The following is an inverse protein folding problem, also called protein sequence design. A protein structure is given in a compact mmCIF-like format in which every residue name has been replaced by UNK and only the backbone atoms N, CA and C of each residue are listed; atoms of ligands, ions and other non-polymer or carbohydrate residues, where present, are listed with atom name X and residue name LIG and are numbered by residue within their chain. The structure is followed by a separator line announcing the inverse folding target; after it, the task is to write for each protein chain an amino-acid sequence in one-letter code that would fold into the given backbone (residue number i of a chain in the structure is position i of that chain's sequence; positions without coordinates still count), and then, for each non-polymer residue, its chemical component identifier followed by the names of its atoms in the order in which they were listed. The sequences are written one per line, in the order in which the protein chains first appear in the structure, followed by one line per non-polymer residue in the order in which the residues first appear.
data_IF_203762624079
#
_entry.id   IF_203762624079
#
_cell.length_a   1.000
_cell.length_b   1.000
_cell.length_c   1.000
_cell.angle_alpha   90.00
_cell.angle_beta   90.00
_cell.angle_gamma   90.00
#
_symmetry.space_group_name_H-M   'P 1'
#
loop_
_entity.id
_entity.type
_entity.pdbx_description
1 polymer ?
#
# COMPACT_ATOMS: atom_id res chain seq x y z
N UNK A 1 -45.34 5.88 20.94
CA UNK A 1 -45.14 4.30 21.27
C UNK A 1 -44.41 4.21 22.67
N UNK A 2 -45.18 3.24 23.26
CA UNK A 2 -44.06 2.11 24.22
C UNK A 2 -43.30 1.72 24.43
N UNK A 3 -42.35 1.17 25.19
CA UNK A 3 -40.81 0.21 25.00
C UNK A 3 -41.18 -0.64 24.44
N UNK A 4 -42.47 -1.17 24.74
CA UNK A 4 -42.64 -2.43 24.78
C UNK A 4 -43.05 -2.68 23.07
N UNK A 5 -44.19 -2.08 22.95
CA UNK A 5 -44.69 -1.92 21.25
C UNK A 5 -43.22 -1.52 20.36
N UNK A 6 -42.41 -0.75 20.35
CA UNK A 6 -41.05 -0.70 19.75
C UNK A 6 -39.97 -2.00 19.87
N UNK A 7 -39.95 -2.46 20.90
CA UNK A 7 -39.41 -3.67 20.71
C UNK A 7 -39.75 -4.87 19.85
N UNK A 8 -41.76 -5.03 20.20
CA UNK A 8 -41.95 -6.00 19.47
C UNK A 8 -41.68 -5.97 18.11
N UNK A 9 -41.62 -4.45 17.95
CA UNK A 9 -41.82 -4.09 16.12
C UNK A 9 -40.62 -4.54 15.52
N UNK A 10 -39.70 -4.32 16.42
CA UNK A 10 -38.76 -4.11 16.18
C UNK A 10 -37.26 -4.89 15.68
N UNK A 11 -37.88 -6.26 17.09
CA UNK A 11 -36.69 -7.23 17.41
C UNK A 11 -36.57 -8.30 16.58
N UNK A 12 -37.59 -9.01 15.52
CA UNK A 12 -37.26 -9.66 14.88
C UNK A 12 -36.37 -9.51 13.43
N UNK A 13 -36.07 -7.72 13.39
CA UNK A 13 -35.13 -6.56 12.37
C UNK A 13 -33.86 -7.11 12.92
N UNK A 14 -33.42 -7.08 14.45
CA UNK A 14 -32.22 -6.75 15.21
C UNK A 14 -32.04 -8.54 14.96
N UNK A 15 -32.90 -9.35 15.41
CA UNK A 15 -32.69 -10.77 15.64
C UNK A 15 -31.43 -11.37 13.72
N UNK A 16 -32.30 -10.99 12.83
CA UNK A 16 -31.75 -10.63 11.68
C UNK A 16 -30.76 -10.60 11.08
N UNK A 17 -30.33 -8.97 11.76
CA UNK A 17 -29.02 -8.38 11.88
C UNK A 17 -27.95 -8.87 12.54
N UNK A 18 -28.20 -9.43 13.76
CA UNK A 18 -27.40 -10.19 14.66
C UNK A 18 -27.32 -11.52 13.95
N UNK A 19 -28.10 -12.28 13.66
CA UNK A 19 -28.07 -14.11 12.86
C UNK A 19 -26.98 -13.50 11.59
N UNK A 20 -26.92 -12.36 10.63
CA UNK A 20 -26.32 -12.27 10.03
C UNK A 20 -24.90 -11.43 10.34
N UNK A 21 -24.76 -11.01 10.85
CA UNK A 21 -23.28 -10.48 11.84
C UNK A 21 -22.40 -11.72 12.16
N UNK A 22 -23.18 -12.73 13.22
CA UNK A 22 -22.64 -13.87 13.86
C UNK A 22 -21.83 -14.81 12.41
N UNK A 23 -22.49 -14.79 11.70
CA UNK A 23 -22.46 -16.11 10.42
C UNK A 23 -21.10 -15.15 9.57
N UNK A 24 -21.29 -14.10 9.34
CA UNK A 24 -20.36 -13.59 8.79
C UNK A 24 -18.84 -13.20 9.71
N UNK A 25 -18.94 -13.12 10.95
CA UNK A 25 -18.08 -13.56 11.84
C UNK A 25 -17.18 -14.84 11.60
N UNK A 26 -17.72 -15.53 11.20
CA UNK A 26 -17.51 -17.34 11.62
C UNK A 26 -16.72 -17.28 10.32
N UNK A 27 -17.82 -17.28 8.98
CA UNK A 27 -17.58 -17.29 7.41
C UNK A 27 -16.34 -16.46 7.22
N UNK A 28 -15.61 -15.54 7.70
CA UNK A 28 -14.51 -14.80 7.45
C UNK A 28 -13.15 -15.38 7.46
N UNK A 29 -13.33 -16.66 8.35
CA UNK A 29 -11.96 -17.60 7.80
C UNK A 29 -11.79 -18.61 6.59
N UNK A 30 -13.51 -19.19 6.29
CA UNK A 30 -13.63 -19.78 5.31
C UNK A 30 -13.55 -18.97 3.77
N UNK A 31 -14.29 -18.33 3.65
CA UNK A 31 -14.23 -16.75 2.50
C UNK A 31 -12.90 -16.02 2.63
N UNK A 32 -11.74 -15.98 2.77
CA UNK A 32 -10.54 -15.84 3.07
C UNK A 32 -10.20 -16.45 1.45
N UNK A 33 -10.50 -17.64 1.08
CA UNK A 33 -10.20 -18.39 -0.57
C UNK A 33 -11.31 -18.09 -1.44
N UNK A 34 -12.02 -16.89 -1.42
CA UNK A 34 -13.18 -16.92 -2.61
C UNK A 34 -13.41 -15.19 -2.59
N UNK A 35 -12.75 -14.68 -4.41
CA UNK A 35 -13.61 -13.51 -4.49
C UNK A 35 -14.73 -13.59 -4.69
N UNK A 36 -15.41 -12.75 -3.71
CA UNK A 36 -17.16 -12.84 -4.58
C UNK A 36 -17.10 -11.02 -4.44
N UNK A 37 -17.78 -10.81 -5.69
CA UNK A 37 -18.87 -9.22 -5.68
C UNK A 37 -19.43 -9.11 -5.11
N UNK A 38 -19.74 -8.22 -4.71
CA UNK A 38 -20.74 -7.09 -3.37
C UNK A 38 -22.23 -8.35 -3.69
N UNK A 39 -22.21 -8.98 -2.74
CA UNK A 39 -23.14 -9.85 -2.13
C UNK A 39 -24.18 -9.10 -2.19
N UNK A 40 -25.64 -9.16 -2.60
CA UNK A 40 -26.90 -8.84 -2.36
C UNK A 40 -27.08 -8.57 -1.44
N UNK A 41 -26.31 -9.80 -0.02
CA UNK A 41 -26.60 -9.56 1.21
C UNK A 41 -26.09 -8.30 1.74
N UNK A 42 -25.09 -7.70 1.08
CA UNK A 42 -24.13 -6.44 1.48
C UNK A 42 -24.70 -5.24 1.25
N UNK A 43 -25.95 -5.14 0.32
CA UNK A 43 -26.50 -4.05 0.52
C UNK A 43 -27.94 -3.78 0.78
N UNK A 44 -28.25 -5.40 1.65
CA UNK A 44 -29.30 -5.50 2.02
C UNK A 44 -28.94 -4.88 3.79
N UNK A 45 -27.92 -5.57 4.00
CA UNK A 45 -26.69 -5.28 5.33
C UNK A 45 -26.93 -3.27 5.59
N UNK A 46 -26.70 -2.63 4.80
CA UNK A 46 -25.91 -1.32 4.97
C UNK A 46 -27.46 -0.41 5.12
N UNK A 47 -28.95 -0.98 4.35
CA UNK A 47 -30.09 -0.51 4.44
C UNK A 47 -29.89 -0.78 6.21
N UNK A 48 -30.22 -2.02 6.94
CA UNK A 48 -30.66 -2.81 7.60
C UNK A 48 -29.94 -1.98 9.15
N UNK A 49 -28.51 -1.74 9.00
CA UNK A 49 -27.67 -1.05 9.70
C UNK A 49 -27.94 0.58 9.88
N UNK A 50 -28.20 1.42 8.71
CA UNK A 50 -29.02 2.63 8.87
C UNK A 50 -30.25 3.06 10.01
N UNK A 51 -31.01 1.83 9.79
CA UNK A 51 -32.53 1.71 10.23
C UNK A 51 -32.09 1.44 11.88
N UNK A 52 -31.28 0.34 12.34
CA UNK A 52 -30.60 0.34 13.58
C UNK A 52 -30.34 1.33 14.26
N UNK A 53 -29.02 2.56 13.70
CA UNK A 53 -29.06 3.81 13.75
C UNK A 53 -29.55 4.75 14.39
N UNK A 54 -31.00 4.95 13.31
CA UNK A 54 -32.05 5.76 13.64
C UNK A 54 -33.03 5.55 14.73
N UNK A 55 -33.13 3.51 14.85
CA UNK A 55 -34.00 3.20 16.14
C UNK A 55 -33.17 3.31 17.67
N UNK A 56 -31.84 3.33 17.44
CA UNK A 56 -30.44 3.74 18.86
C UNK A 56 -30.92 5.35 19.45
N UNK A 57 -31.02 5.95 18.15
CA UNK A 57 -31.06 7.32 18.24
C UNK A 57 -32.61 7.78 18.89
N UNK A 58 -33.90 7.06 18.45
CA UNK A 58 -35.40 7.20 19.12
C UNK A 58 -34.61 6.91 19.99
N UNK A 59 -34.43 5.49 20.62
CA UNK A 59 -34.38 4.85 21.98
C UNK A 59 -33.64 5.92 22.66
N UNK A 60 -32.43 6.66 22.26
CA UNK A 60 -32.12 7.52 23.52
C UNK A 60 -33.13 8.43 23.82
N UNK A 61 -33.32 9.13 22.75
CA UNK A 61 -34.41 10.64 22.60
C UNK A 61 -35.34 10.09 23.86
N UNK A 62 -36.02 8.99 23.49
CA UNK A 62 -37.21 8.79 24.34
C UNK A 62 -37.25 8.31 25.77
N UNK A 63 -35.45 8.47 26.28
CA UNK A 63 -35.38 7.72 27.31
C UNK A 63 -36.00 6.21 27.67
N UNK A 64 -35.72 5.73 26.57
CA UNK A 64 -36.03 4.20 27.03
C UNK A 64 -34.76 3.60 27.82
N UNK A 65 -35.24 2.17 28.27
CA UNK A 65 -34.34 1.96 29.60
C UNK A 65 -33.16 1.37 28.60
N UNK A 66 -31.76 1.53 29.91
CA UNK A 66 -30.38 1.45 29.37
C UNK A 66 -30.49 -0.18 28.87
N UNK A 67 -30.79 -1.06 29.18
CA UNK A 67 -30.30 -2.39 29.09
C UNK A 67 -30.82 -2.69 27.32
N UNK A 68 -31.76 -1.64 26.76
CA UNK A 68 -32.55 -2.03 25.29
C UNK A 68 -31.40 -1.19 24.61
N UNK A 69 -31.30 0.40 25.26
CA UNK A 69 -29.92 1.01 24.13
C UNK A 69 -28.76 0.53 24.23
N UNK A 70 -28.20 -0.28 25.28
CA UNK A 70 -26.97 -0.95 25.69
C UNK A 70 -26.89 -1.84 24.59
N UNK A 71 -27.79 -2.97 24.14
CA UNK A 71 -27.82 -3.81 23.27
C UNK A 71 -28.31 -3.35 21.92
N UNK A 72 -28.68 -2.51 21.66
CA UNK A 72 -28.78 -1.71 20.12
C UNK A 72 -26.95 -0.97 20.20
N UNK A 73 -26.60 -0.28 20.96
CA UNK A 73 -25.23 -0.09 20.75
C UNK A 73 -24.44 -0.81 20.49
N UNK A 74 -24.57 -1.93 21.00
CA UNK A 74 -23.63 -3.44 20.77
C UNK A 74 -23.54 -4.06 19.58
N UNK A 75 -25.07 -4.06 18.59
CA UNK A 75 -25.69 -4.51 17.79
C UNK A 75 -24.98 -3.28 16.60
N UNK A 76 -24.90 -2.28 16.73
CA UNK A 76 -24.75 -1.19 16.14
C UNK A 76 -22.56 -1.22 15.90
N UNK A 77 -21.91 -1.29 17.30
CA UNK A 77 -20.62 -1.69 16.88
C UNK A 77 -20.38 -2.91 16.00
N UNK A 78 -21.13 -3.61 16.65
CA UNK A 78 -20.42 -4.58 15.59
C UNK A 78 -20.79 -5.06 14.17
N UNK A 79 -21.86 -4.16 13.62
CA UNK A 79 -22.15 -3.72 12.30
C UNK A 79 -21.21 -2.44 11.50
N UNK A 80 -20.06 -1.74 12.57
CA UNK A 80 -19.18 -0.34 12.17
C UNK A 80 -18.01 -1.35 11.74
N UNK A 81 -17.73 -2.36 12.49
CA UNK A 81 -16.34 -3.23 12.25
C UNK A 81 -16.36 -4.09 10.82
N UNK A 82 -17.93 -4.48 10.44
CA UNK A 82 -17.92 -5.23 9.30
C UNK A 82 -17.85 -4.11 7.77
N UNK A 83 -18.57 -3.05 8.53
CA UNK A 83 -18.42 -1.90 7.59
C UNK A 83 -17.28 -1.37 6.88
N UNK A 84 -16.58 -0.86 7.72
CA UNK A 84 -15.25 -0.12 7.66
C UNK A 84 -14.05 -1.40 7.89
N UNK A 85 -14.41 -2.35 7.51
CA UNK A 85 -13.34 -3.39 7.64
C UNK A 85 -12.27 -3.29 6.74
N UNK A 86 -11.20 -2.70 6.72
CA UNK A 86 -10.27 -2.71 5.96
C UNK A 86 -9.78 -3.92 5.22
N UNK A 87 -10.06 -4.34 3.68
CA UNK A 87 -9.54 -5.05 3.24
C UNK A 87 -7.88 -5.67 2.98
N UNK A 88 -8.20 -6.87 3.39
CA UNK A 88 -7.05 -7.86 3.92
C UNK A 88 -6.02 -7.52 2.54
N UNK A 89 -4.11 -7.35 2.46
CA UNK A 89 -3.71 -7.00 1.64
C UNK A 89 -3.44 -8.17 0.61
N UNK A 90 -3.82 -8.35 -0.30
CA UNK A 90 -4.05 -9.59 -1.37
C UNK A 90 -2.78 -9.85 -2.05
N UNK A 91 -1.40 -10.75 -1.41
CA UNK A 91 -0.27 -10.87 -1.55
C UNK A 91 -0.46 -11.58 -3.25
N UNK A 92 -1.52 -12.30 -3.23
CA UNK A 92 -1.60 -13.11 -4.69
C UNK A 92 -1.81 -11.96 -6.09
N UNK A 93 -2.88 -11.48 -5.48
CA UNK A 93 -2.50 -10.05 -6.81
C UNK A 93 -1.38 -8.96 -7.16
N UNK A 94 -0.82 -8.83 -5.55
CA UNK A 94 0.43 -8.33 -6.09
C UNK A 94 1.76 -9.22 -7.31
N UNK A 95 1.52 -10.70 -6.52
CA UNK A 95 2.64 -11.52 -7.40
C UNK A 95 1.95 -11.66 -8.67
N UNK A 96 0.57 -11.76 -9.33
CA UNK A 96 -0.17 -11.76 -10.51
C UNK A 96 0.18 -10.64 -11.38
N UNK A 97 0.16 -9.47 -10.72
CA UNK A 97 0.79 -8.49 -10.93
C UNK A 97 2.43 -8.15 -11.32
N UNK A 98 2.99 -8.64 -10.82
CA UNK A 98 4.53 -9.02 -11.21
C UNK A 98 4.81 -9.32 -12.00
N UNK A 99 4.20 -10.41 -11.95
CA UNK A 99 4.96 -11.81 -13.04
C UNK A 99 4.04 -11.37 -14.02
N UNK A 100 3.12 -11.11 -14.43
CA UNK A 100 1.91 -11.01 -15.65
C UNK A 100 1.65 -9.88 -16.34
N UNK A 101 1.19 -8.39 -15.43
CA UNK A 101 0.47 -7.24 -16.13
C UNK A 101 1.67 -6.57 -15.76
N UNK A 102 2.75 -6.55 -15.11
CA UNK A 102 3.85 -5.65 -14.87
C UNK A 102 4.48 -5.69 -16.38
N UNK A 103 5.03 -6.78 -17.07
CA UNK A 103 5.39 -7.24 -18.12
C UNK A 103 4.58 -7.00 -19.30
N UNK A 104 3.62 -7.04 -19.23
CA UNK A 104 2.74 -6.99 -20.35
C UNK A 104 3.00 -5.23 -20.48
N UNK A 105 2.07 -4.13 -19.60
CA UNK A 105 2.24 -2.93 -19.23
C UNK A 105 3.31 -2.92 -19.87
N UNK A 106 5.01 -2.68 -19.55
CA UNK A 106 6.24 -2.55 -20.34
C UNK A 106 5.99 -2.58 -21.49
N UNK A 107 5.74 -3.52 -22.18
CA UNK A 107 5.56 -4.29 -23.46
C UNK A 107 4.76 -3.66 -24.36
N UNK A 108 3.37 -2.37 -23.92
CA UNK A 108 2.85 -2.20 -24.33
C UNK A 108 3.04 -0.71 -24.62
N UNK A 109 3.80 -0.11 -23.38
CA UNK A 109 4.82 0.89 -23.41
C UNK A 109 6.11 0.79 -24.30
N UNK A 110 6.75 -0.21 -25.18
CA UNK A 110 7.75 -0.78 -25.68
C UNK A 110 8.42 0.34 -26.42
N UNK A 111 7.53 1.45 -26.99
CA UNK A 111 8.12 2.46 -27.77
C UNK A 111 8.42 3.59 -26.79
N UNK A 112 7.85 4.03 -25.90
CA UNK A 112 8.86 5.26 -24.71
C UNK A 112 9.75 4.50 -24.01
N UNK A 113 9.96 3.34 -23.58
CA UNK A 113 11.04 2.34 -22.94
C UNK A 113 12.56 2.18 -23.84
N UNK A 114 12.04 2.16 -25.32
CA UNK A 114 12.80 2.24 -26.36
C UNK A 114 13.61 3.60 -26.36
N UNK A 115 12.53 5.04 -26.79
CA UNK A 115 12.90 6.49 -26.71
C UNK A 115 13.82 6.58 -25.65
N UNK A 116 13.41 6.26 -23.92
CA UNK A 116 13.88 6.53 -23.31
C UNK A 116 15.37 6.11 -22.61
N UNK A 117 15.29 4.62 -23.24
CA UNK A 117 16.97 3.61 -23.38
C UNK A 117 17.91 4.19 -24.56
N UNK A 118 17.53 4.75 -25.86
CA UNK A 118 17.98 5.18 -26.47
C UNK A 118 18.50 6.68 -26.31
N UNK A 119 18.01 7.46 -25.87
CA UNK A 119 18.34 9.14 -24.80
C UNK A 119 19.83 9.01 -24.12
N UNK A 120 19.38 7.92 -23.09
CA UNK A 120 20.26 7.09 -22.35
C UNK A 120 21.93 6.73 -23.20
N UNK A 121 21.30 5.47 -23.84
CA UNK A 121 22.50 5.00 -23.98
C UNK A 121 23.34 5.74 -25.22
N UNK A 122 22.34 6.22 -25.99
CA UNK A 122 23.05 6.81 -27.03
C UNK A 122 24.31 7.52 -26.55
N UNK A 123 23.72 8.55 -26.23
CA UNK A 123 24.56 9.42 -25.73
C UNK A 123 26.28 9.08 -24.67
N UNK A 124 25.83 8.22 -23.79
CA UNK A 124 26.49 7.34 -23.37
C UNK A 124 27.91 6.28 -24.10
N UNK A 125 27.21 5.92 -25.08
CA UNK A 125 27.68 5.24 -26.11
C UNK A 125 28.59 5.76 -26.96
N UNK A 126 28.41 7.22 -27.32
CA UNK A 126 29.00 8.26 -28.39
C UNK A 126 29.94 8.91 -27.40
N UNK A 127 29.90 9.18 -25.74
CA UNK A 127 30.80 9.57 -25.13
C UNK A 127 31.56 8.70 -24.82
N UNK A 128 31.72 7.25 -24.66
CA UNK A 128 32.59 6.21 -24.16
C UNK A 128 33.67 6.38 -25.73
N UNK A 129 33.20 6.40 -26.92
CA UNK A 129 33.57 6.06 -28.02
C UNK A 129 34.58 6.91 -28.50
N UNK A 130 34.12 8.38 -28.15
CA UNK A 130 34.54 9.34 -28.28
C UNK A 130 36.02 9.56 -27.76
N UNK A 131 35.94 8.85 -25.76
CA UNK A 131 37.30 9.11 -25.23
C UNK A 131 38.42 8.05 -25.69
N UNK A 132 37.56 6.61 -26.50
CA UNK A 132 38.69 5.44 -26.77
C UNK A 132 39.00 6.27 -28.08
N UNK A 133 38.52 6.64 -29.22
CA UNK A 133 39.34 7.67 -30.14
C UNK A 133 40.18 8.72 -30.35
N UNK A 134 39.55 9.72 -28.98
CA UNK A 134 40.44 10.88 -28.48
C UNK A 134 40.64 10.50 -26.94
N UNK A 135 41.73 10.06 -26.31
CA UNK A 135 41.82 10.08 -24.97
C UNK A 135 41.78 11.54 -24.58
N UNK A 136 42.14 12.55 -25.17
CA UNK A 136 42.64 13.98 -24.29
C UNK A 136 41.32 14.59 -24.52
N UNK A 137 40.11 14.38 -24.88
CA UNK A 137 39.29 14.61 -24.88
C UNK A 137 38.66 14.61 -23.86
N UNK A 138 39.21 13.90 -23.11
CA UNK A 138 38.60 14.08 -21.09
C UNK A 138 38.37 15.27 -20.53
N UNK A 139 40.25 16.08 -20.78
CA UNK A 139 40.19 17.25 -20.63
C UNK A 139 39.44 18.24 -21.03
N UNK A 140 38.80 18.17 -21.90
CA UNK A 140 37.69 19.39 -21.92
C UNK A 140 36.35 19.07 -20.80
N UNK A 141 36.33 18.23 -19.72
CA UNK A 141 35.10 17.69 -19.16
C UNK A 141 35.52 18.57 -17.66
N UNK A 142 36.98 17.58 -17.37
CA UNK A 142 37.91 17.32 -15.80
C UNK A 142 39.16 17.94 -15.95
N UNK A 143 39.13 18.40 -14.79
CA UNK A 143 41.09 19.03 -14.94
C UNK A 143 42.06 17.46 -14.36
N UNK A 144 42.95 18.10 -14.79
CA UNK A 144 44.04 16.95 -14.88
C UNK A 144 44.52 16.28 -13.39
N UNK A 145 43.64 16.95 -11.76
CA UNK A 145 43.91 16.24 -10.38
C UNK A 145 42.52 15.63 -10.10
N UNK A 146 41.36 15.79 -11.06
CA UNK A 146 40.32 14.69 -11.03
C UNK A 146 40.40 13.85 -12.01
N UNK A 147 41.08 14.05 -12.72
CA UNK A 147 41.36 12.56 -13.54
C UNK A 147 42.89 11.93 -13.02
N UNK A 148 43.92 12.04 -12.27
CA UNK A 148 44.81 11.52 -11.38
C UNK A 148 43.72 11.09 -10.32
N UNK A 149 42.76 11.61 -9.37
CA UNK A 149 41.68 11.21 -8.40
C UNK A 149 41.08 9.54 -9.02
N UNK A 150 40.55 9.86 -10.06
CA UNK A 150 39.90 8.67 -10.53
C UNK A 150 40.75 8.05 -10.86
N UNK A 151 41.54 8.00 -12.00
CA UNK A 151 42.90 6.97 -12.55
C UNK A 151 43.32 6.22 -11.04
N UNK A 152 43.66 6.80 -9.79
CA UNK A 152 44.15 6.60 -8.48
C UNK A 152 42.50 5.48 -8.00
N UNK A 153 41.41 5.66 -7.95
CA UNK A 153 40.84 5.07 -7.57
C UNK A 153 40.48 3.28 -8.47
N UNK A 154 40.97 3.16 -9.69
CA UNK A 154 40.99 2.17 -10.57
C UNK A 154 41.95 1.33 -10.65
N UNK A 155 43.57 2.03 -10.03
CA UNK A 155 44.41 1.22 -10.57
C UNK A 155 44.50 0.66 -9.67
N UNK A 156 44.53 -1.07 -10.13
CA UNK A 156 44.47 -2.31 -10.01
C UNK A 156 45.81 -2.81 -8.81
N UNK A 157 46.96 -1.71 -9.25
CA UNK A 157 47.90 -2.22 -8.06
C UNK A 157 47.71 -1.62 -6.66
N UNK A 158 47.14 -0.38 -6.60
CA UNK A 158 46.69 -0.28 -5.22
C UNK A 158 45.94 -1.16 -4.40
N UNK A 159 46.79 -1.09 -3.12
CA UNK A 159 46.34 -2.33 -1.73
C UNK A 159 44.67 -2.38 -1.70
N UNK A 160 43.99 -3.42 -2.48
CA UNK A 160 42.86 -3.09 -1.97
C UNK A 160 42.58 -4.21 -0.52
N UNK A 161 42.74 -3.59 0.59
CA UNK A 161 42.64 -3.83 1.58
C UNK A 161 40.78 -3.88 1.55
N UNK A 162 40.41 -4.78 1.71
CA UNK A 162 39.05 -4.77 1.82
C UNK A 162 38.44 -3.18 2.66
N UNK A 163 36.98 -2.83 2.46
CA UNK A 163 36.28 -1.89 3.27
C UNK A 163 36.82 -1.85 4.74
N UNK A 164 37.61 -0.77 4.99
CA UNK A 164 38.28 -0.72 6.57
C UNK A 164 37.24 0.21 7.02
N UNK A 165 36.81 0.01 8.19
CA UNK A 165 36.15 0.32 9.56
C UNK A 165 36.24 1.54 9.37
N UNK A 166 37.14 2.47 9.29
CA UNK A 166 37.50 4.02 9.01
C UNK A 166 36.49 4.22 7.94
N UNK A 167 36.53 4.27 6.54
CA UNK A 167 36.00 4.66 5.68
C UNK A 167 34.16 4.47 6.03
N UNK A 168 33.99 3.64 6.68
CA UNK A 168 32.25 3.80 7.26
C UNK A 168 31.89 4.49 8.02
N UNK A 169 32.69 5.27 8.82
CA UNK A 169 32.44 6.32 9.72
C UNK A 169 32.61 7.84 9.07
N UNK A 170 33.81 8.02 8.18
CA UNK A 170 33.37 9.10 6.62
C UNK A 170 32.35 8.54 6.25
N UNK A 171 31.80 7.82 5.46
CA UNK A 171 30.70 7.64 4.45
C UNK A 171 29.57 7.83 5.75
N UNK A 172 29.43 7.26 6.45
CA UNK A 172 28.29 7.98 7.83
C UNK A 172 28.33 9.56 7.85
N UNK A 173 29.38 10.17 7.96
CA UNK A 173 29.51 11.64 8.30
C UNK A 173 28.94 12.89 7.31
N UNK A 174 29.49 12.32 6.11
CA UNK A 174 29.16 12.39 4.58
C UNK A 174 27.58 12.44 4.12
N UNK A 175 27.22 11.11 4.67
CA UNK A 175 25.43 11.12 4.51
C UNK A 175 24.75 12.05 5.09
N UNK A 176 25.27 11.88 6.60
CA UNK A 176 24.56 13.05 7.51
C UNK A 176 24.86 14.32 6.60
N UNK A 177 25.81 15.19 6.85
CA UNK A 177 26.34 16.22 6.08
C UNK A 177 25.06 16.79 4.94
N UNK A 178 24.86 15.94 3.74
CA UNK A 178 24.34 15.95 2.56
C UNK A 178 22.77 15.43 2.89
N UNK A 179 21.71 15.25 3.80
CA UNK A 179 20.57 14.42 4.40
C UNK A 179 20.35 15.28 5.47
N UNK A 180 20.59 16.04 6.33
CA UNK A 180 20.38 16.23 7.77
C UNK A 180 20.19 18.08 7.46
N UNK A 181 19.08 18.35 6.95
CA UNK A 181 18.82 20.01 6.71
C UNK A 181 18.50 20.15 8.36
#
# INVERSE_FOLDING_TARGET
MKQEQFVARHQHEWQQLELWLQQRAGASRRRRRRPEAADPGDVAFAQRYRRLCQQLALARERGYSPQLVQRLQQLMQQGHSVLYRTPPVRWRRALEFLVADFPMLVRSQARSMWVALAMFAVPALACFAVVQLYPDSVHLLMDNSQIAEMERMYDPAADRLGRDSGTDWMMFGYYIMNNIS
#
